data_IF_910281502864
#
_entry.id   IF_910281502864
#
_cell.length_a   1.000
_cell.length_b   1.000
_cell.length_c   1.000
_cell.angle_alpha   90.00
_cell.angle_beta   90.00
_cell.angle_gamma   90.00
#
_symmetry.space_group_name_H-M   'P 1'
#
loop_
_entity.id
_entity.type
_entity.pdbx_description
1 polymer ?
#
# COMPACT_ATOMS: atom_id res chain seq x y z
N UNK A 1 20.36 -23.97 3.72
CA UNK A 1 19.94 -22.49 4.77
C UNK A 1 18.68 -21.97 3.67
N UNK A 2 17.57 -22.15 3.33
CA UNK A 2 16.49 -21.28 2.57
C UNK A 2 16.35 -20.05 3.29
N UNK A 3 16.91 -19.00 2.53
CA UNK A 3 16.34 -17.49 3.33
C UNK A 3 15.22 -17.31 3.08
N UNK A 4 14.52 -17.21 4.52
CA UNK A 4 12.85 -17.46 4.47
C UNK A 4 12.87 -15.56 4.72
N UNK A 5 12.63 -15.04 3.63
CA UNK A 5 11.95 -13.86 3.23
C UNK A 5 10.88 -14.28 3.24
N UNK A 6 9.85 -14.36 4.44
CA UNK A 6 8.86 -15.16 4.20
C UNK A 6 8.20 -13.69 3.23
N UNK A 7 7.71 -13.92 2.26
CA UNK A 7 7.03 -12.81 1.13
C UNK A 7 6.02 -12.00 1.73
N UNK A 8 6.46 -10.98 2.75
CA UNK A 8 5.29 -10.34 3.39
C UNK A 8 4.07 -9.51 2.33
N UNK A 9 3.43 -10.13 2.31
CA UNK A 9 1.87 -9.71 1.58
C UNK A 9 1.55 -8.12 1.98
N UNK A 10 1.59 -6.91 1.00
CA UNK A 10 1.60 -5.48 0.95
C UNK A 10 -0.16 -5.61 0.23
N UNK A 11 -0.63 -4.87 0.90
CA UNK A 11 -2.08 -4.45 0.10
C UNK A 11 -2.87 -3.28 0.46
N UNK A 12 -3.34 -2.24 -0.63
CA UNK A 12 -4.28 -1.44 0.45
C UNK A 12 -6.16 -2.74 -0.23
N UNK A 13 -6.66 -2.02 1.14
CA UNK A 13 -8.21 -1.97 1.20
C UNK A 13 -9.08 -1.03 1.33
N UNK A 14 -9.66 -1.40 0.07
CA UNK A 14 -11.01 0.38 0.04
C UNK A 14 -12.21 -0.46 0.80
N UNK A 15 -12.57 0.11 2.14
CA UNK A 15 -14.09 -0.72 1.77
C UNK A 15 -15.26 0.63 2.40
N UNK A 16 -16.85 0.38 1.80
CA UNK A 16 -17.21 1.56 2.22
C UNK A 16 -17.81 1.35 3.64
N UNK A 17 -17.10 2.08 4.30
CA UNK A 17 -17.49 2.32 5.56
C UNK A 17 -16.54 3.54 6.91
N UNK A 18 -16.95 3.50 8.21
CA UNK A 18 -15.57 4.62 8.96
C UNK A 18 -14.58 3.75 9.23
N UNK A 19 -13.62 4.22 9.22
CA UNK A 19 -12.28 3.22 9.41
C UNK A 19 -11.91 3.27 11.06
N UNK A 20 -13.07 3.77 11.44
CA UNK A 20 -12.57 3.62 13.49
C UNK A 20 -12.94 2.25 13.61
N UNK A 21 -13.88 1.41 12.46
CA UNK A 21 -14.08 -0.16 12.97
C UNK A 21 -12.95 -1.07 12.67
N UNK A 22 -12.47 -0.69 12.00
CA UNK A 22 -11.27 -1.92 11.04
C UNK A 22 -9.82 -1.93 11.88
N UNK A 23 -9.99 -1.89 13.18
CA UNK A 23 -9.00 -2.87 14.91
C UNK A 23 -8.87 -3.83 14.16
N UNK A 24 -8.01 -4.85 13.71
CA UNK A 24 -8.44 -6.74 13.47
C UNK A 24 -6.39 -6.85 13.44
N UNK A 25 -6.25 -7.48 14.87
CA UNK A 25 -4.94 -7.81 14.59
C UNK A 25 -4.41 -9.40 13.70
N UNK A 26 -4.68 -8.96 12.36
CA UNK A 26 -4.04 -10.08 12.03
C UNK A 26 -2.90 -9.68 10.61
N UNK A 27 -2.99 -8.02 10.29
CA UNK A 27 -1.88 -7.53 9.66
C UNK A 27 -1.48 -6.30 10.50
N UNK A 28 -0.55 -6.17 9.98
CA UNK A 28 -0.06 -4.80 10.33
C UNK A 28 -0.29 -3.21 9.64
N UNK A 29 -1.37 -2.97 10.49
CA UNK A 29 -1.93 -1.91 9.90
C UNK A 29 -0.78 -0.89 9.59
N UNK A 30 -0.70 -0.13 7.71
CA UNK A 30 0.57 0.84 7.77
C UNK A 30 -0.04 2.38 7.84
N UNK A 31 -1.17 2.18 7.27
CA UNK A 31 -2.03 3.44 7.36
C UNK A 31 -3.40 3.44 7.52
N UNK A 32 -4.03 4.27 7.26
CA UNK A 32 -5.56 4.16 7.16
C UNK A 32 -6.04 5.90 6.66
N UNK A 33 -6.70 5.90 5.55
CA UNK A 33 -7.24 7.06 5.44
C UNK A 33 -8.87 6.84 5.27
N UNK A 34 -9.42 7.81 5.77
CA UNK A 34 -11.14 8.32 5.89
C UNK A 34 -11.30 9.74 4.51
N UNK A 35 -11.91 9.19 3.68
CA UNK A 35 -12.48 9.98 2.71
C UNK A 35 -13.61 9.89 2.14
N UNK A 36 -14.53 11.10 2.72
CA UNK A 36 -15.99 10.61 3.08
C UNK A 36 -16.38 9.02 3.67
N UNK A 37 -17.22 8.05 3.20
CA UNK A 37 -17.54 7.02 3.67
C UNK A 37 -16.97 5.45 3.24
N UNK A 38 -15.77 6.67 2.42
CA UNK A 38 -14.72 5.49 1.78
C UNK A 38 -13.55 5.69 3.27
N UNK A 39 -12.82 4.20 3.43
CA UNK A 39 -11.94 3.93 4.42
C UNK A 39 -11.23 2.90 3.61
N UNK A 40 -9.85 3.57 3.52
CA UNK A 40 -9.32 2.95 2.52
C UNK A 40 -7.74 2.53 4.12
N UNK A 41 -7.49 1.41 3.82
CA UNK A 41 -6.67 0.38 4.72
C UNK A 41 -5.43 0.21 4.59
N UNK A 42 -3.79 0.42 4.77
CA UNK A 42 -2.76 -0.36 3.63
C UNK A 42 -2.48 -1.12 4.87
N UNK A 43 -2.24 -2.41 4.93
CA UNK A 43 -1.87 -3.17 5.66
C UNK A 43 -0.37 -4.17 5.19
N UNK A 44 -0.12 -4.74 6.14
CA UNK A 44 0.87 -5.99 5.62
C UNK A 44 0.64 -7.03 6.60
N UNK A 45 0.67 -8.21 5.75
CA UNK A 45 0.30 -9.76 6.75
C UNK A 45 1.48 -10.46 6.09
N UNK A 46 1.96 -11.39 7.10
CA UNK A 46 3.01 -11.99 7.05
C UNK A 46 2.86 -13.41 5.80
N UNK A 47 1.26 -13.69 5.92
CA UNK A 47 0.63 -14.55 4.78
C UNK A 47 -0.43 -14.53 3.89
N UNK A 48 -0.72 -15.03 2.79
CA UNK A 48 -1.94 -14.46 2.07
C UNK A 48 -3.52 -14.65 2.98
N UNK A 49 -3.40 -15.92 3.81
CA UNK A 49 -4.74 -16.31 4.28
C UNK A 49 -5.07 -15.55 5.69
N UNK A 50 -3.78 -14.56 6.02
CA UNK A 50 -3.98 -13.33 7.36
C UNK A 50 -4.73 -11.90 6.40
N UNK A 51 -4.36 -11.42 4.93
CA UNK A 51 -5.18 -11.02 4.08
C UNK A 51 -7.16 -11.65 4.29
N UNK A 52 -6.99 -12.51 3.76
CA UNK A 52 -8.39 -12.65 3.58
C UNK A 52 -9.22 -12.88 4.66
N UNK A 53 -8.55 -13.35 5.80
CA UNK A 53 -9.16 -13.20 7.18
C UNK A 53 -9.39 -11.86 8.00
N UNK A 54 -8.60 -11.12 7.37
CA UNK A 54 -8.66 -9.89 7.56
C UNK A 54 -9.80 -9.16 7.02
N UNK A 55 -10.37 -9.51 6.11
CA UNK A 55 -11.03 -8.91 5.51
C UNK A 55 -12.34 -9.60 5.11
N UNK A 56 -12.69 -10.96 5.63
CA UNK A 56 -13.61 -11.69 6.24
C UNK A 56 -14.19 -10.62 7.90
N UNK A 57 -13.76 -10.43 8.92
CA UNK A 57 -13.87 -9.89 9.57
C UNK A 57 -14.26 -8.74 9.81
N UNK A 58 -13.35 -7.76 8.60
CA UNK A 58 -13.80 -6.27 7.97
C UNK A 58 -15.73 -6.87 7.37
N UNK A 59 -15.34 -7.34 6.70
CA UNK A 59 -16.93 -7.58 6.06
C UNK A 59 -18.11 -7.88 7.08
N UNK A 60 -17.85 -9.02 8.45
CA UNK A 60 -18.91 -9.10 9.32
C UNK A 60 -18.86 -7.99 10.90
N UNK A 61 -17.73 -6.86 10.43
CA UNK A 61 -18.38 -5.40 10.64
C UNK A 61 -19.51 -4.57 10.33
N UNK A 62 -19.60 -5.06 9.05
CA UNK A 62 -20.74 -4.62 8.51
C UNK A 62 -20.04 -3.68 7.31
N UNK A 63 -18.63 -3.54 6.88
CA UNK A 63 -17.69 -3.11 5.90
C UNK A 63 -18.36 -3.90 4.81
N UNK A 64 -18.41 -2.83 3.34
CA UNK A 64 -18.81 -3.44 2.01
C UNK A 64 -17.32 -3.30 1.73
N UNK A 65 -16.41 -4.39 1.28
CA UNK A 65 -15.03 -4.27 0.54
C UNK A 65 -15.44 -3.80 -1.32
N UNK A 66 -15.22 -2.65 -1.80
CA UNK A 66 -15.21 -2.27 -2.75
C UNK A 66 -13.83 -2.67 -3.86
N UNK A 67 -12.63 -2.76 -3.21
CA UNK A 67 -11.21 -2.99 -4.54
C UNK A 67 -10.06 -3.44 -3.39
N UNK A 68 -9.24 -4.07 -3.63
CA UNK A 68 -8.25 -4.30 -3.51
C UNK A 68 -7.03 -4.02 -4.48
N UNK A 69 -5.79 -3.51 -3.75
CA UNK A 69 -4.88 -2.74 -4.43
C UNK A 69 -3.64 -3.83 -4.33
N UNK A 70 -2.45 -3.63 -5.12
CA UNK A 70 -1.15 -4.30 -4.48
C UNK A 70 -0.18 -3.53 -4.56
N UNK A 71 1.16 -3.73 -4.38
CA UNK A 71 2.21 -2.88 -4.79
C UNK A 71 2.82 -3.40 -6.47
N UNK A 72 2.36 -3.81 -6.93
CA UNK A 72 2.21 -4.24 -8.15
C UNK A 72 1.68 -3.01 -9.21
N UNK A 73 0.32 -2.49 -8.82
CA UNK A 73 -0.64 -2.19 -9.52
C UNK A 73 -1.68 -2.87 -9.68
N UNK A 74 -1.62 -3.94 -9.66
CA UNK A 74 -3.17 -5.04 -9.84
C UNK A 74 -4.25 -4.87 -8.66
N UNK A 75 -4.97 -4.61 -8.93
CA UNK A 75 -6.69 -4.14 -8.26
C UNK A 75 -7.59 -5.03 -8.36
N UNK A 76 -8.35 -5.71 -7.68
CA UNK A 76 -9.10 -6.76 -7.34
C UNK A 76 -10.44 -6.05 -7.02
N UNK A 77 -11.81 -6.18 -7.72
CA UNK A 77 -12.79 -5.62 -7.03
C UNK A 77 -13.17 -6.42 -6.02
N UNK A 78 -13.60 -6.26 -4.92
CA UNK A 78 -13.98 -6.78 -3.60
C UNK A 78 -14.37 -8.35 -3.15
N UNK A 79 -15.60 -7.99 -4.51
CA UNK A 79 -16.21 -9.27 -4.65
C UNK A 79 -15.89 -10.28 -5.19
N UNK A 80 -14.61 -10.16 -5.86
CA UNK A 80 -13.68 -10.81 -7.24
C UNK A 80 -12.32 -11.62 -5.96
N UNK A 81 -12.26 -10.75 -5.10
CA UNK A 81 -11.37 -11.20 -4.39
C UNK A 81 -10.76 -12.59 -3.66
N UNK A 82 -9.83 -13.91 -4.55
CA UNK A 82 -9.30 -15.22 -4.25
C UNK A 82 -7.96 -15.02 -3.41
N UNK A 83 -7.84 -16.51 -2.94
CA UNK A 83 -6.38 -16.68 -2.51
C UNK A 83 -5.22 -16.65 -3.20
N UNK A 84 -5.48 -17.23 -4.59
CA UNK A 84 -4.55 -17.07 -5.95
C UNK A 84 -4.25 -15.89 -6.35
N UNK A 85 -5.48 -14.91 -6.25
CA UNK A 85 -5.06 -13.55 -6.27
C UNK A 85 -3.95 -13.45 -5.87
N UNK A 86 -4.02 -13.72 -4.39
CA UNK A 86 -3.74 -12.83 -3.30
C UNK A 86 -2.17 -13.37 -3.53
N UNK A 87 -2.27 -14.02 -3.62
CA UNK A 87 -0.75 -15.67 -4.03
C UNK A 87 0.17 -14.86 -4.98
N UNK A 88 -0.71 -14.49 -6.02
CA UNK A 88 -0.13 -14.02 -7.18
C UNK A 88 0.74 -12.39 -7.53
N UNK A 89 -0.09 -11.59 -6.35
CA UNK A 89 -0.04 -10.26 -6.53
C UNK A 89 0.57 -9.49 -5.17
N UNK A 90 0.40 -10.08 -4.01
CA UNK A 90 0.40 -9.74 -2.86
C UNK A 90 2.09 -9.83 -2.57
N UNK A 91 2.74 -10.45 -3.15
CA UNK A 91 3.89 -10.95 -2.61
C UNK A 91 5.04 -9.82 -3.44
N UNK A 92 4.98 -9.75 -5.12
CA UNK A 92 5.48 -9.01 -5.76
C UNK A 92 5.47 -7.75 -5.60
N UNK A 93 6.67 -7.27 -6.16
CA UNK A 93 6.86 -5.64 -6.21
C UNK A 93 7.37 -5.64 -7.31
N UNK A 94 7.75 -3.88 -7.75
CA UNK A 94 8.14 -3.21 -8.76
C UNK A 94 9.14 -2.44 -8.52
N UNK A 95 10.05 -2.24 -9.37
CA UNK A 95 11.33 -1.46 -9.11
C UNK A 95 11.18 -0.07 -9.81
N UNK A 96 11.30 0.94 -9.54
CA UNK A 96 11.07 2.31 -10.13
C UNK A 96 12.45 2.80 -10.00
N UNK A 97 12.97 3.32 -11.31
CA UNK A 97 13.70 4.19 -11.35
C UNK A 97 13.43 5.76 -12.09
N UNK A 98 14.79 6.39 -12.52
CA UNK A 98 14.70 7.69 -12.87
C UNK A 98 13.73 9.02 -12.10
N UNK A 99 12.78 9.85 -12.61
CA UNK A 99 12.20 10.54 -12.60
C UNK A 99 10.45 10.30 -12.29
N UNK A 100 9.89 10.61 -10.60
CA UNK A 100 9.03 9.90 -9.98
C UNK A 100 8.28 11.18 -9.36
N UNK A 101 6.65 10.86 -9.05
CA UNK A 101 6.16 11.46 -8.73
C UNK A 101 5.24 10.86 -7.95
N UNK A 102 5.16 11.31 -6.75
CA UNK A 102 4.37 10.70 -5.44
C UNK A 102 3.87 11.60 -4.06
N UNK A 103 2.46 11.33 -3.88
CA UNK A 103 1.74 11.78 -2.56
C UNK A 103 2.81 10.94 -1.31
N UNK A 104 2.47 11.46 -0.21
CA UNK A 104 3.12 11.12 0.80
C UNK A 104 2.05 11.13 2.21
N UNK A 105 1.83 10.30 2.81
CA UNK A 105 1.11 10.12 4.17
C UNK A 105 2.06 10.75 5.42
N UNK A 106 3.11 10.62 5.82
CA UNK A 106 3.54 11.21 6.97
C UNK A 106 4.58 12.39 6.61
N UNK A 107 4.90 12.97 7.55
CA UNK A 107 6.11 14.44 7.69
C UNK A 107 7.67 14.08 6.86
N UNK A 108 8.28 14.74 5.85
CA UNK A 108 9.43 14.56 5.43
C UNK A 108 10.59 13.62 6.22
N UNK A 109 11.01 14.09 6.79
CA UNK A 109 11.70 13.27 7.72
C UNK A 109 11.59 11.87 7.72
N UNK A 110 10.43 11.39 8.31
CA UNK A 110 10.09 9.64 8.18
C UNK A 110 10.26 9.41 6.47
N UNK A 111 10.52 9.79 5.66
CA UNK A 111 10.62 8.60 4.18
C UNK A 111 11.75 9.39 3.31
N UNK A 112 12.20 10.71 3.43
CA UNK A 112 13.31 11.17 2.76
C UNK A 112 14.54 10.81 2.65
N UNK A 113 14.98 10.41 3.88
CA UNK A 113 16.59 9.31 4.19
C UNK A 113 16.34 8.00 3.71
N UNK A 114 15.35 7.52 3.02
CA UNK A 114 14.58 6.04 2.13
C UNK A 114 14.87 6.31 0.84
N UNK A 115 15.02 8.13 0.35
CA UNK A 115 14.86 8.32 -0.94
C UNK A 115 15.97 8.44 -1.36
N UNK A 116 16.83 8.05 -2.51
CA UNK A 116 18.21 8.23 -2.64
C UNK A 116 17.83 9.21 -3.62
N UNK A 117 18.28 10.14 -3.61
CA UNK A 117 17.59 11.04 -4.85
C UNK A 117 19.26 12.23 -5.04
N UNK A 118 19.01 12.62 -6.46
CA UNK A 118 19.54 13.73 -7.32
C UNK A 118 19.05 14.97 -7.25
N UNK A 119 17.52 15.34 -6.89
CA UNK A 119 17.02 16.45 -6.78
C UNK A 119 15.68 15.72 -6.56
N UNK A 120 14.65 16.89 -5.47
CA UNK A 120 13.88 16.64 -5.21
C UNK A 120 13.00 17.67 -4.89
N UNK A 121 11.53 17.96 -5.18
CA UNK A 121 10.75 19.15 -5.19
C UNK A 121 9.30 18.56 -4.69
N UNK A 122 9.46 19.34 -3.84
CA UNK A 122 8.18 19.20 -2.85
C UNK A 122 6.99 20.11 -2.52
N UNK A 123 5.88 19.54 -2.79
CA UNK A 123 4.68 20.95 -2.28
C UNK A 123 4.43 20.01 -1.12
N UNK A 124 4.29 20.83 -0.19
CA UNK A 124 4.00 20.83 1.58
C UNK A 124 2.76 21.20 1.17
N UNK A 125 1.73 21.83 0.54
CA UNK A 125 -0.02 21.79 0.60
C UNK A 125 -0.44 21.04 -0.40
N UNK A 126 -0.08 20.28 -1.03
CA UNK A 126 -0.61 19.17 -1.94
C UNK A 126 0.01 18.10 -1.18
N UNK A 127 0.92 17.58 -0.55
CA UNK A 127 1.39 16.61 0.20
C UNK A 127 1.77 15.39 -0.98
N UNK A 128 2.79 16.35 -1.90
CA UNK A 128 3.29 15.51 -3.06
C UNK A 128 4.67 16.11 -2.61
N UNK A 129 5.52 15.16 -3.86
CA UNK A 129 6.59 15.68 -4.26
C UNK A 129 6.92 15.09 -5.65
N UNK A 130 7.82 15.35 -6.42
CA UNK A 130 8.82 15.22 -7.56
C UNK A 130 10.09 14.47 -7.69
N UNK A 131 10.92 13.47 -7.44
CA UNK A 131 12.12 13.26 -7.32
C UNK A 131 13.22 12.39 -8.41
N UNK A 132 14.16 12.78 -8.37
CA UNK A 132 14.93 12.31 -9.33
C UNK A 132 15.62 11.12 -8.83
N UNK A 133 15.52 9.46 -8.82
CA UNK A 133 16.03 8.77 -8.16
C UNK A 133 17.49 8.44 -8.44
N UNK A 134 18.41 8.49 -7.83
CA UNK A 134 19.76 8.07 -7.67
C UNK A 134 20.09 6.47 -8.61
N UNK A 135 19.20 5.78 -7.16
CA UNK A 135 19.35 4.77 -7.20
C UNK A 135 17.52 4.46 -7.24
N UNK A 136 17.68 2.48 -7.89
CA UNK A 136 16.30 2.36 -8.07
C UNK A 136 15.62 1.96 -6.41
N UNK A 137 14.18 2.58 -6.77
CA UNK A 137 13.53 1.93 -5.23
C UNK A 137 11.92 0.74 -5.55
N UNK A 138 11.78 0.05 -4.92
CA UNK A 138 10.85 -0.82 -4.61
C UNK A 138 9.48 -0.07 -4.23
N UNK A 139 8.54 -0.47 -5.03
CA UNK A 139 7.11 -0.11 -4.52
C UNK A 139 6.54 -0.90 -2.97
N UNK A 140 7.29 -1.72 -2.52
CA UNK A 140 7.10 -2.46 -1.23
C UNK A 140 7.89 -1.34 -0.19
N UNK A 141 8.68 -0.39 -0.58
CA UNK A 141 10.09 0.29 0.69
C UNK A 141 8.85 1.65 -0.02
N UNK A 142 8.41 2.30 -0.92
CA UNK A 142 7.23 3.03 -1.05
C UNK A 142 6.19 2.77 -0.13
N UNK A 143 5.34 2.05 -0.42
CA UNK A 143 4.49 1.55 0.53
C UNK A 143 4.64 1.41 2.36
N UNK A 144 5.36 0.67 2.59
CA UNK A 144 6.17 0.98 4.06
C UNK A 144 6.52 2.21 4.14
N UNK A 145 6.76 3.25 3.09
CA UNK A 145 6.64 4.34 4.01
C UNK A 145 5.80 5.10 3.96
N UNK A 146 5.03 4.77 3.63
CA UNK A 146 3.52 5.24 3.45
C UNK A 146 3.49 6.79 2.28
N UNK A 147 4.37 6.16 1.20
CA UNK A 147 4.31 6.75 -0.20
C UNK A 147 3.65 5.84 -1.15
N UNK A 148 2.52 7.14 -1.42
CA UNK A 148 1.90 6.91 -3.11
C UNK A 148 2.75 7.09 -4.07
N UNK A 149 2.89 6.37 -5.01
CA UNK A 149 3.43 6.66 -6.12
C UNK A 149 2.50 7.02 -7.57
N UNK A 150 3.02 8.17 -8.13
CA UNK A 150 1.54 8.78 -9.25
C UNK A 150 2.11 8.67 -10.11
N UNK A 151 3.78 8.64 -10.79
CA UNK A 151 4.50 8.21 -12.05
C UNK A 151 5.71 7.83 -11.70
N UNK A 152 6.36 6.92 -12.72
CA UNK A 152 5.61 6.71 -14.20
C UNK A 152 4.57 5.71 -14.15
N UNK A 153 4.13 5.30 -13.44
CA UNK A 153 2.58 4.58 -13.35
C UNK A 153 2.46 5.03 -11.63
N UNK A 154 0.86 5.04 -12.14
CA UNK A 154 -0.11 5.34 -10.59
C UNK A 154 0.44 3.67 -10.46
N UNK A 155 0.81 3.67 -8.78
CA UNK A 155 0.65 2.27 -8.54
C UNK A 155 -0.10 2.10 -7.57
N UNK A 156 -1.65 2.01 -7.16
CA UNK A 156 -2.24 2.05 -5.81
C UNK A 156 -1.14 1.64 -4.78
N UNK A 157 -1.86 2.41 -3.28
CA UNK A 157 -0.82 1.84 -2.37
C UNK A 157 -1.66 0.55 -2.34
#
# INVERSE_FOLDING_TARGET
>A
MINSNKDVIRATLKFNGLCNSIAIELCTTILQLQTNQICEVWVKCNKAEELILYVEKALNKGLLLLEVGFTTGHKIKGYALNLKDVFSHGTNYIEVNGEIEFEYYTPLQNWIKNLQTKKLKIDLQKHRAQAHLTKPITTAQLFDTRIRLLKPQKIPP
#
